data_IF_980954469223
#
_entry.id   IF_980954469223
#
_cell.length_a   1.000
_cell.length_b   1.000
_cell.length_c   1.000
_cell.angle_alpha   90.00
_cell.angle_beta   90.00
_cell.angle_gamma   90.00
#
_symmetry.space_group_name_H-M   'P 1'
#
loop_
_entity.id
_entity.type
_entity.pdbx_description
1 polymer ?
#
# COMPACT_ATOMS: atom_id res chain seq x y z
N UNK A 1 -8.81 80.31 17.85
CA UNK A 1 -9.67 81.51 17.38
C UNK A 1 -11.13 81.08 17.03
N UNK A 2 -12.64 81.22 17.25
CA UNK A 2 -13.64 80.22 16.43
C UNK A 2 -14.00 81.24 15.48
N UNK A 3 -15.15 79.95 14.66
CA UNK A 3 -15.39 80.54 13.43
C UNK A 3 -17.27 80.15 13.75
N UNK A 4 -18.33 80.76 13.41
CA UNK A 4 -19.40 79.97 13.50
C UNK A 4 -19.71 79.43 13.10
N UNK A 5 -21.22 78.76 12.88
CA UNK A 5 -22.59 78.36 12.47
C UNK A 5 -23.00 79.10 11.63
N UNK A 6 -23.22 78.32 10.60
CA UNK A 6 -24.46 78.71 9.96
C UNK A 6 -25.57 77.52 10.02
N UNK A 7 -26.55 77.83 10.00
CA UNK A 7 -28.12 77.44 10.28
C UNK A 7 -28.96 76.91 9.09
N UNK A 8 -29.50 75.90 8.81
CA UNK A 8 -29.68 75.59 7.43
C UNK A 8 -31.45 75.01 7.87
N UNK A 9 -32.31 75.59 7.25
CA UNK A 9 -33.61 75.08 7.25
C UNK A 9 -33.96 74.13 6.59
N UNK A 10 -35.27 73.30 7.57
CA UNK A 10 -35.86 71.94 7.22
C UNK A 10 -36.48 72.23 6.01
N UNK A 11 -35.91 71.35 4.66
CA UNK A 11 -37.03 71.15 3.08
C UNK A 11 -38.44 70.29 3.47
N UNK A 12 -39.62 70.29 2.96
CA UNK A 12 -40.68 69.55 3.14
C UNK A 12 -40.87 68.37 2.87
N UNK A 13 -40.76 67.20 3.81
CA UNK A 13 -41.51 66.34 3.65
C UNK A 13 -42.17 65.87 2.76
N UNK A 14 -42.05 64.93 1.60
CA UNK A 14 -43.17 64.15 0.40
C UNK A 14 -43.07 63.09 1.11
N UNK A 15 -44.83 63.00 0.92
CA UNK A 15 -45.50 61.97 1.31
C UNK A 15 -45.16 60.53 0.20
N UNK A 16 -44.24 59.52 0.91
CA UNK A 16 -43.75 58.49 -0.52
C UNK A 16 -45.39 57.58 -0.99
N UNK A 17 -45.64 57.74 -2.62
CA UNK A 17 -47.02 57.08 -2.67
C UNK A 17 -46.66 55.76 -2.67
N UNK A 18 -48.04 54.96 -2.58
CA UNK A 18 -47.31 53.55 -2.02
C UNK A 18 -47.69 52.93 -3.23
N UNK A 19 -46.59 51.95 -3.63
CA UNK A 19 -46.40 51.14 -4.96
C UNK A 19 -46.79 50.06 -4.26
N UNK A 20 -48.00 49.78 -5.76
CA UNK A 20 -48.65 48.38 -5.78
C UNK A 20 -47.59 47.20 -5.33
N UNK A 21 -47.92 46.22 -4.84
CA UNK A 21 -47.30 44.86 -5.25
C UNK A 21 -47.25 44.06 -6.19
N UNK A 22 -45.81 43.60 -6.67
CA UNK A 22 -46.13 42.84 -8.03
C UNK A 22 -46.56 41.62 -7.52
N UNK A 23 -47.19 41.06 -8.67
CA UNK A 23 -47.96 39.74 -8.43
C UNK A 23 -46.25 38.61 -7.89
N UNK A 24 -46.21 37.56 -6.98
CA UNK A 24 -45.50 37.15 -6.70
C UNK A 24 -45.80 35.60 -7.68
N UNK A 25 -44.76 35.41 -8.41
CA UNK A 25 -44.98 34.39 -9.56
C UNK A 25 -44.55 33.15 -8.42
N UNK A 26 -45.30 31.94 -8.70
CA UNK A 26 -46.02 31.04 -7.92
C UNK A 26 -44.72 30.19 -8.95
N UNK A 27 -43.57 29.56 -7.99
CA UNK A 27 -42.93 28.48 -8.06
C UNK A 27 -43.19 27.94 -9.11
N UNK A 28 -43.14 27.48 -10.32
CA UNK A 28 -42.96 26.36 -11.49
C UNK A 28 -42.35 25.29 -10.77
N UNK A 29 -43.19 24.18 -9.83
CA UNK A 29 -42.65 22.98 -9.78
C UNK A 29 -41.29 22.91 -10.54
N UNK A 30 -40.72 22.56 -9.45
CA UNK A 30 -39.04 21.80 -10.38
C UNK A 30 -39.66 20.20 -11.16
N UNK A 31 -38.95 19.96 -12.37
CA UNK A 31 -39.87 18.81 -12.83
C UNK A 31 -39.16 17.86 -12.25
N UNK A 32 -40.09 16.89 -12.32
CA UNK A 32 -39.69 15.58 -11.61
C UNK A 32 -39.13 14.96 -12.20
N UNK A 33 -37.70 14.17 -11.74
CA UNK A 33 -36.62 13.51 -12.37
C UNK A 33 -37.42 12.24 -12.70
N UNK A 34 -37.38 11.48 -13.74
CA UNK A 34 -37.84 10.09 -14.59
C UNK A 34 -36.91 9.20 -13.47
N UNK A 35 -37.88 8.27 -13.26
CA UNK A 35 -37.53 7.16 -12.67
C UNK A 35 -36.49 6.64 -13.56
N UNK A 36 -35.25 6.67 -12.56
CA UNK A 36 -33.93 6.01 -13.23
C UNK A 36 -33.83 4.48 -12.72
N UNK A 37 -33.60 3.41 -13.72
CA UNK A 37 -33.07 2.67 -13.36
C UNK A 37 -31.41 2.46 -13.18
N UNK A 38 -31.58 2.52 -11.59
CA UNK A 38 -29.65 3.00 -11.22
C UNK A 38 -29.06 1.21 -11.51
N UNK A 39 -27.88 2.26 -12.01
CA UNK A 39 -26.50 1.30 -12.41
C UNK A 39 -25.42 1.87 -11.71
N UNK A 40 -25.14 1.37 -10.45
CA UNK A 40 -24.64 1.57 -9.65
C UNK A 40 -22.88 1.51 -9.59
N UNK A 41 -22.30 2.07 -9.44
CA UNK A 41 -20.35 1.42 -9.98
C UNK A 41 -19.41 2.20 -8.78
N UNK A 42 -18.63 1.66 -8.53
CA UNK A 42 -18.06 1.93 -7.39
C UNK A 42 -16.81 2.88 -7.96
N UNK A 43 -16.74 4.04 -7.41
CA UNK A 43 -15.80 5.20 -7.22
C UNK A 43 -15.21 5.67 -5.91
N UNK A 44 -13.82 5.18 -6.21
CA UNK A 44 -12.84 5.27 -4.95
C UNK A 44 -12.74 7.08 -5.08
N UNK A 45 -12.05 7.05 -3.76
CA UNK A 45 -11.66 8.49 -3.01
C UNK A 45 -10.80 8.31 -1.59
N UNK A 46 -9.88 8.51 -1.26
CA UNK A 46 -8.88 9.48 -2.42
C UNK A 46 -8.16 8.33 -3.48
N UNK A 47 -8.29 7.02 -2.98
CA UNK A 47 -7.82 5.83 -3.72
C UNK A 47 -8.29 4.53 -3.84
N UNK A 48 -8.50 3.53 -4.69
CA UNK A 48 -8.71 2.06 -4.51
C UNK A 48 -7.41 1.59 -3.38
N UNK A 49 -8.17 0.44 -3.39
CA UNK A 49 -7.53 -0.24 -2.15
C UNK A 49 -6.15 -0.98 -3.25
N UNK A 50 -5.25 -1.12 -2.00
CA UNK A 50 -3.45 -1.52 -2.56
C UNK A 50 -3.49 -2.19 -1.41
N UNK A 51 -1.98 -3.16 -1.54
CA UNK A 51 -1.62 -4.03 -0.55
C UNK A 51 -1.07 -2.70 0.87
N UNK A 52 -0.71 -1.98 0.63
CA UNK A 52 -0.80 -1.22 1.84
C UNK A 52 -1.79 -0.56 2.84
N UNK A 53 -3.00 -0.58 2.19
CA UNK A 53 -4.17 -0.20 2.55
C UNK A 53 -5.37 -0.15 1.90
N UNK A 54 -6.83 -0.37 2.84
CA UNK A 54 -8.33 -0.42 1.88
C UNK A 54 -8.43 0.78 1.58
N UNK A 55 -9.30 0.63 0.19
CA UNK A 55 -10.03 1.40 -0.25
C UNK A 55 -11.38 2.08 0.53
N UNK A 56 -11.69 3.09 -0.07
CA UNK A 56 -12.78 3.63 0.71
C UNK A 56 -13.66 3.86 -0.80
N UNK A 57 -14.91 4.09 -0.88
CA UNK A 57 -16.10 3.84 -2.41
C UNK A 57 -17.30 4.53 -2.66
N UNK A 58 -17.67 5.82 -3.00
CA UNK A 58 -19.27 5.67 -3.20
C UNK A 58 -19.82 4.71 -3.65
N UNK A 59 -21.30 4.32 -4.40
CA UNK A 59 -21.63 4.30 -5.08
C UNK A 59 -22.59 5.06 -5.90
N UNK A 60 -21.55 4.79 -7.31
CA UNK A 60 -22.28 6.59 -8.02
C UNK A 60 -23.47 5.56 -9.13
N UNK A 61 -24.25 6.30 -9.22
CA UNK A 61 -25.22 5.44 -10.80
C UNK A 61 -24.78 6.21 -12.04
N UNK A 62 -24.04 5.74 -12.79
CA UNK A 62 -23.60 6.04 -13.97
C UNK A 62 -24.86 7.12 -15.28
N UNK A 63 -25.75 6.48 -14.71
CA UNK A 63 -26.76 6.88 -15.53
C UNK A 63 -27.63 8.58 -15.31
N UNK A 64 -27.40 8.60 -13.22
CA UNK A 64 -28.36 10.00 -13.17
C UNK A 64 -26.84 10.38 -12.18
N UNK A 65 -26.23 9.78 -11.98
CA UNK A 65 -24.90 10.75 -10.76
C UNK A 65 -25.57 10.44 -8.89
N UNK A 66 -26.89 9.94 -8.92
CA UNK A 66 -27.29 9.36 -7.59
C UNK A 66 -26.27 8.68 -7.21
N UNK A 67 -26.36 9.02 -5.66
CA UNK A 67 -25.51 8.38 -4.66
C UNK A 67 -26.30 6.84 -4.06
N UNK A 68 -25.65 6.31 -4.10
CA UNK A 68 -26.06 4.73 -3.94
C UNK A 68 -25.82 4.55 -2.02
N UNK A 69 -24.84 4.90 -1.89
CA UNK A 69 -24.27 5.02 -0.84
C UNK A 69 -22.85 4.87 -0.39
N UNK A 70 -22.13 4.13 0.44
CA UNK A 70 -20.75 4.21 0.25
C UNK A 70 -19.99 3.11 1.42
N UNK A 71 -18.89 2.94 0.86
CA UNK A 71 -18.38 1.27 1.75
C UNK A 71 -16.57 1.61 1.61
N UNK A 72 -16.15 0.59 2.09
CA UNK A 72 -14.74 0.21 2.25
C UNK A 72 -14.49 -1.17 1.52
N UNK A 73 -13.45 -0.81 0.91
CA UNK A 73 -13.01 -2.69 0.62
C UNK A 73 -11.50 -2.93 1.31
N UNK A 74 -11.46 -3.96 1.70
CA UNK A 74 -9.89 -4.23 2.55
C UNK A 74 -8.68 -4.33 1.58
N UNK A 75 -7.78 -4.17 2.33
CA UNK A 75 -6.64 -4.01 1.76
C UNK A 75 -6.09 -5.42 0.75
N UNK A 76 -5.90 -5.28 -0.27
CA UNK A 76 -5.25 -5.89 -1.50
C UNK A 76 -4.49 -7.08 -0.61
N UNK A 77 -4.51 -8.26 -0.65
CA UNK A 77 -2.90 -9.65 -0.39
C UNK A 77 -1.72 -8.91 -0.88
N UNK A 78 -0.36 -9.24 -0.30
CA UNK A 78 0.58 -8.94 -0.80
C UNK A 78 0.90 -9.60 -2.02
N UNK A 79 1.82 -9.52 -3.07
CA UNK A 79 2.25 -10.55 -3.71
C UNK A 79 3.74 -11.10 -3.49
N UNK A 80 4.50 -11.84 -3.05
CA UNK A 80 5.52 -12.15 -2.28
C UNK A 80 6.36 -12.37 -3.66
N UNK A 81 7.69 -11.84 -3.70
CA UNK A 81 8.89 -12.41 -4.35
C UNK A 81 10.04 -12.26 -3.41
N UNK A 82 10.85 -13.24 -4.03
CA UNK A 82 12.49 -13.10 -3.55
C UNK A 82 13.43 -12.66 -3.96
N UNK A 83 14.44 -12.15 -3.37
CA UNK A 83 15.85 -11.71 -3.79
C UNK A 83 16.89 -12.13 -2.44
N UNK A 84 18.04 -12.62 -3.29
CA UNK A 84 19.19 -13.04 -2.33
C UNK A 84 19.82 -11.64 -1.76
N UNK A 85 19.53 -11.22 -1.04
CA UNK A 85 20.52 -10.26 -0.11
C UNK A 85 22.36 -10.51 0.37
N UNK A 86 21.93 -11.38 1.07
CA UNK A 86 23.26 -12.04 1.00
C UNK A 86 23.46 -13.74 0.82
N UNK A 87 24.65 -14.09 -0.43
CA UNK A 87 24.63 -15.09 -1.20
C UNK A 87 25.72 -15.97 -0.25
N UNK A 88 25.10 -17.14 -0.61
CA UNK A 88 25.86 -18.26 0.14
C UNK A 88 26.14 -19.84 -0.67
N UNK A 89 27.38 -19.98 -1.76
CA UNK A 89 27.77 -20.71 -2.20
C UNK A 89 28.33 -22.57 -1.82
N UNK A 90 29.07 -21.83 -0.68
CA UNK A 90 29.57 -23.34 0.26
C UNK A 90 28.99 -23.74 1.14
N UNK A 91 28.83 -24.51 1.60
CA UNK A 91 28.59 -25.37 2.96
C UNK A 91 28.78 -24.49 4.27
N UNK A 92 29.92 -23.70 4.70
CA UNK A 92 30.20 -22.91 5.52
C UNK A 92 29.96 -21.41 5.66
N UNK A 93 28.76 -21.13 4.44
CA UNK A 93 28.42 -20.10 4.19
C UNK A 93 27.05 -19.44 4.73
N UNK A 94 27.04 -19.08 5.19
CA UNK A 94 25.06 -18.45 5.64
C UNK A 94 24.90 -17.58 4.56
N UNK A 95 24.05 -17.28 3.82
CA UNK A 95 23.25 -16.71 2.74
C UNK A 95 21.67 -16.17 3.40
N UNK A 96 21.39 -14.95 2.99
CA UNK A 96 19.52 -14.17 3.59
C UNK A 96 19.19 -13.76 2.20
N UNK A 97 17.74 -14.69 2.14
CA UNK A 97 17.07 -14.08 1.29
C UNK A 97 16.02 -12.75 1.96
N UNK A 98 15.77 -11.86 0.90
CA UNK A 98 14.52 -11.27 1.40
C UNK A 98 13.41 -11.35 0.83
N UNK A 99 12.30 -11.93 1.57
CA UNK A 99 10.59 -12.05 0.72
C UNK A 99 10.43 -10.39 1.11
N UNK A 100 10.08 -9.83 -0.44
CA UNK A 100 9.56 -8.73 -0.16
C UNK A 100 8.14 -8.87 -1.31
N UNK A 101 7.17 -7.62 -0.90
CA UNK A 101 6.07 -7.88 -1.80
C UNK A 101 6.27 -6.72 -3.51
N UNK A 102 6.18 -7.56 -4.36
CA UNK A 102 6.57 -6.65 -5.75
C UNK A 102 5.73 -5.43 -5.87
N UNK A 103 4.22 -5.23 -5.36
CA UNK A 103 3.18 -4.03 -5.44
C UNK A 103 3.45 -3.48 -5.04
N UNK A 104 4.49 -3.35 -4.03
CA UNK A 104 4.47 -2.02 -2.61
C UNK A 104 5.87 -1.74 -2.47
N UNK A 105 6.62 -3.09 -2.52
CA UNK A 105 8.33 -2.90 -2.45
C UNK A 105 8.15 -3.55 -0.54
N UNK A 106 7.41 -3.35 0.15
CA UNK A 106 7.34 -3.73 1.08
C UNK A 106 8.45 -5.12 1.35
N UNK A 107 9.18 -5.44 2.85
CA UNK A 107 9.60 -6.64 2.98
C UNK A 107 9.00 -6.86 4.13
N UNK A 108 8.30 -8.59 3.61
CA UNK A 108 7.83 -9.41 4.41
C UNK A 108 8.25 -10.25 5.08
N UNK A 109 9.68 -10.33 5.23
CA UNK A 109 10.44 -11.04 6.32
C UNK A 109 11.13 -11.63 5.68
N UNK A 110 12.38 -12.02 6.11
CA UNK A 110 13.76 -12.62 5.89
C UNK A 110 13.61 -14.54 5.93
N UNK A 111 15.03 -15.05 5.10
CA UNK A 111 14.43 -16.28 5.80
C UNK A 111 16.15 -16.94 5.02
N UNK A 112 17.01 -17.52 6.02
CA UNK A 112 18.44 -17.68 5.98
C UNK A 112 18.31 -19.37 4.53
N UNK A 113 19.80 -19.46 4.87
CA UNK A 113 19.74 -20.61 3.89
C UNK A 113 21.59 -20.84 4.13
N UNK A 114 21.79 -22.28 3.85
CA UNK A 114 23.18 -22.57 3.83
C UNK A 114 23.45 -22.91 2.43
N UNK A 115 24.82 -22.61 2.23
CA UNK A 115 25.50 -23.34 1.16
C UNK A 115 25.65 -24.78 1.42
N UNK A 116 25.39 -24.92 -0.50
CA UNK A 116 25.10 -26.63 -0.54
C UNK A 116 26.55 -27.01 -0.99
N UNK A 117 27.74 -26.16 -1.81
CA UNK A 117 28.99 -26.75 -2.65
C UNK A 117 30.22 -27.40 -1.36
N UNK A 118 30.60 -27.86 -1.63
CA UNK A 118 31.61 -28.67 -1.05
C UNK A 118 33.08 -28.44 -1.59
N UNK A 119 33.83 -28.09 -0.88
CA UNK A 119 35.02 -27.82 -1.17
C UNK A 119 36.23 -29.53 -1.26
N UNK A 120 35.85 -30.47 -2.10
CA UNK A 120 36.55 -31.48 -1.41
C UNK A 120 38.02 -31.37 -1.61
N UNK A 121 38.91 -32.25 -0.82
CA UNK A 121 40.18 -32.77 -0.46
C UNK A 121 40.72 -33.79 -0.36
N UNK A 122 41.91 -34.15 -0.20
CA UNK A 122 42.18 -35.82 0.12
C UNK A 122 43.37 -35.56 1.07
N UNK A 123 43.34 -36.14 1.78
CA UNK A 123 44.25 -36.14 3.28
C UNK A 123 44.42 -37.53 3.65
N UNK A 124 45.71 -37.44 4.60
CA UNK A 124 45.39 -39.27 5.05
C UNK A 124 45.57 -38.77 6.63
N UNK A 125 45.48 -39.87 7.33
CA UNK A 125 44.90 -40.17 8.53
C UNK A 125 45.44 -41.42 9.05
N UNK A 126 46.15 -41.30 10.07
CA UNK A 126 46.39 -43.36 11.23
C UNK A 126 45.51 -43.33 11.60
N UNK A 127 45.11 -44.48 11.01
CA UNK A 127 43.98 -45.66 11.98
C UNK A 127 44.73 -47.09 12.08
N UNK A 128 44.52 -47.32 13.27
CA UNK A 128 44.51 -48.78 13.82
C UNK A 128 43.84 -49.47 12.78
N UNK A 129 44.91 -50.54 12.27
CA UNK A 129 44.50 -51.89 11.78
C UNK A 129 44.34 -53.24 12.38
N UNK A 130 42.95 -53.84 12.23
CA UNK A 130 42.93 -54.93 13.65
C UNK A 130 43.64 -56.15 13.03
N UNK A 131 43.54 -55.96 11.99
CA UNK A 131 43.80 -57.65 11.02
C UNK A 131 45.28 -57.41 10.76
N UNK A 132 46.08 -56.50 10.98
CA UNK A 132 48.03 -56.70 10.89
C UNK A 132 48.52 -55.98 12.66
N UNK A 133 47.32 -55.71 13.20
CA UNK A 133 47.97 -54.82 14.06
C UNK A 133 48.71 -54.00 14.19
N UNK A 134 48.59 -53.14 13.29
CA UNK A 134 49.74 -52.03 13.06
C UNK A 134 49.02 -50.79 12.89
N UNK A 135 49.69 -49.82 12.61
CA UNK A 135 49.12 -48.51 12.43
C UNK A 135 48.88 -48.41 11.02
N UNK A 136 48.17 -48.45 10.47
CA UNK A 136 47.90 -47.65 8.94
C UNK A 136 47.81 -46.57 8.16
N UNK A 137 48.38 -45.86 7.60
CA UNK A 137 47.81 -44.11 6.85
C UNK A 137 46.52 -44.87 5.89
N UNK A 138 45.21 -44.35 5.78
CA UNK A 138 44.41 -44.35 5.25
C UNK A 138 44.13 -42.98 4.63
N UNK A 139 43.80 -43.18 3.35
CA UNK A 139 43.12 -41.60 2.59
C UNK A 139 41.62 -41.23 3.29
N UNK A 140 41.46 -40.15 3.39
CA UNK A 140 39.80 -39.68 2.96
C UNK A 140 40.11 -38.43 2.71
N UNK A 141 38.94 -38.50 1.73
CA UNK A 141 37.81 -37.75 1.31
C UNK A 141 37.38 -36.42 2.28
N UNK A 142 37.95 -35.56 2.51
CA UNK A 142 37.21 -34.42 3.23
C UNK A 142 36.81 -32.85 2.86
N UNK A 143 35.98 -32.29 2.97
CA UNK A 143 35.92 -30.78 3.13
C UNK A 143 36.60 -30.14 3.48
N UNK A 144 37.05 -29.63 3.32
CA UNK A 144 38.44 -28.15 3.35
C UNK A 144 37.86 -27.36 4.57
N UNK A 145 36.64 -26.76 4.71
CA UNK A 145 35.52 -25.95 5.14
C UNK A 145 34.79 -26.41 6.21
N UNK A 146 34.05 -27.54 6.15
CA UNK A 146 33.20 -28.19 6.92
C UNK A 146 33.47 -29.34 7.41
N UNK A 147 34.79 -30.00 7.13
CA UNK A 147 35.12 -30.99 7.31
C UNK A 147 34.45 -32.64 7.33
N UNK A 148 33.26 -32.19 6.81
CA UNK A 148 32.39 -33.62 6.14
C UNK A 148 33.22 -34.73 5.19
N UNK A 149 32.68 -35.68 5.58
CA UNK A 149 33.56 -36.92 4.87
C UNK A 149 32.80 -37.40 3.75
N UNK A 150 33.27 -38.11 3.07
CA UNK A 150 32.44 -39.06 2.20
C UNK A 150 33.76 -40.33 1.18
#
# INVERSE_FOLDING_TARGET
TAAPAEKETPAATAKPAASTPAPTAVPTPAPTAAPCNHNFVKSYWPSAPTCNGGGYYNLICTICGANGGDGTDPALPHTPATRVEVDATYCDEHGVRVIYCTSCGNELGRDGFDGTEHEWTTGTYEAWDEDTHTVVEKEVTYCSRCHAQR
#
